data_IF_595792710814
#
_entry.id   IF_595792710814
#
_cell.length_a   1.000
_cell.length_b   1.000
_cell.length_c   1.000
_cell.angle_alpha   90.00
_cell.angle_beta   90.00
_cell.angle_gamma   90.00
#
_symmetry.space_group_name_H-M   'P 1'
#
loop_
_entity.id
_entity.type
_entity.pdbx_description
1 polymer ?
#
# COMPACT_ATOMS: atom_id res chain seq x y z
N UNK A 1 0.65 -23.84 0.94
CA UNK A 1 0.45 -23.28 2.40
C UNK A 1 1.00 -21.87 2.48
N UNK A 2 2.38 -21.88 2.78
CA UNK A 2 3.39 -21.22 3.61
C UNK A 2 3.95 -19.97 1.90
N UNK A 3 3.78 -20.41 1.06
CA UNK A 3 3.57 -19.05 -0.10
C UNK A 3 2.95 -18.02 0.11
N UNK A 4 1.79 -18.67 -0.03
CA UNK A 4 0.17 -17.67 0.44
C UNK A 4 0.54 -16.97 1.68
N UNK A 5 1.23 -17.37 2.83
CA UNK A 5 1.02 -16.48 3.85
C UNK A 5 2.55 -15.77 4.04
N UNK A 6 3.37 -15.60 3.18
CA UNK A 6 4.27 -14.84 2.98
C UNK A 6 3.72 -14.00 1.95
N UNK A 7 3.29 -13.96 0.76
CA UNK A 7 2.58 -13.03 -0.25
C UNK A 7 1.60 -11.97 0.99
N UNK A 8 0.87 -12.66 1.92
CA UNK A 8 0.05 -11.73 2.44
C UNK A 8 0.12 -11.39 3.40
N UNK A 9 2.01 -11.00 3.51
CA UNK A 9 2.81 -10.23 4.72
C UNK A 9 2.46 -8.39 4.10
N UNK A 10 2.83 -8.17 5.69
CA UNK A 10 2.68 -6.25 5.29
C UNK A 10 3.73 -6.02 4.51
N UNK A 11 5.04 -6.52 4.78
CA UNK A 11 5.97 -6.39 4.01
C UNK A 11 6.12 -5.91 2.58
N UNK A 12 4.88 -7.15 2.37
CA UNK A 12 5.05 -7.15 0.69
C UNK A 12 3.95 -6.25 0.14
N UNK A 13 2.93 -5.91 0.77
CA UNK A 13 1.89 -4.03 0.53
C UNK A 13 2.86 -3.25 0.23
N UNK A 14 3.86 -3.15 0.72
CA UNK A 14 4.88 -1.80 1.25
C UNK A 14 5.92 -2.09 -0.16
N UNK A 15 5.87 -3.31 -0.64
CA UNK A 15 6.61 -3.89 -2.09
C UNK A 15 6.36 -3.28 -2.95
N UNK A 16 4.45 -3.99 -2.88
CA UNK A 16 4.16 -3.93 -3.81
C UNK A 16 3.41 -2.22 -4.04
N UNK A 17 3.52 -1.46 -3.33
CA UNK A 17 3.62 0.04 -3.36
C UNK A 17 4.31 0.64 -3.96
N UNK A 18 5.91 -0.19 -3.61
CA UNK A 18 6.89 0.18 -3.96
C UNK A 18 7.27 0.43 -5.66
N UNK A 19 6.75 -1.41 -6.00
CA UNK A 19 6.31 -1.38 -7.32
C UNK A 19 6.14 -0.53 -8.10
N UNK A 20 4.71 -0.14 -7.56
CA UNK A 20 3.77 1.07 -8.13
C UNK A 20 4.58 2.25 -8.39
N UNK A 21 5.33 2.72 -7.40
CA UNK A 21 6.22 3.91 -7.55
C UNK A 21 6.98 3.87 -8.82
N UNK A 22 7.75 2.72 -9.01
CA UNK A 22 8.42 2.46 -9.57
C UNK A 22 7.89 2.35 -11.30
N UNK A 23 6.53 2.06 -11.02
CA UNK A 23 6.07 1.52 -12.86
C UNK A 23 5.27 3.37 -13.30
N UNK A 24 5.76 3.92 -12.72
CA UNK A 24 5.45 5.95 -12.91
C UNK A 24 6.94 6.32 -14.03
N UNK A 25 8.05 6.05 -12.99
CA UNK A 25 9.35 6.82 -14.12
C UNK A 25 10.49 5.56 -13.32
N UNK A 26 11.29 5.01 -13.59
CA UNK A 26 12.38 4.57 -13.10
C UNK A 26 13.39 5.76 -12.96
N UNK A 27 14.10 5.95 -12.05
CA UNK A 27 14.98 6.47 -11.27
C UNK A 27 16.03 6.77 -12.08
N UNK A 28 16.65 5.72 -13.63
CA UNK A 28 17.59 5.35 -14.15
C UNK A 28 17.36 5.62 -15.90
N UNK A 29 16.17 5.10 -15.92
CA UNK A 29 15.89 4.85 -17.75
C UNK A 29 14.72 6.06 -18.09
N UNK A 30 13.84 6.59 -16.92
CA UNK A 30 13.10 7.70 -16.91
C UNK A 30 12.05 6.65 -17.93
N UNK A 31 11.51 5.62 -17.61
CA UNK A 31 10.82 4.67 -18.59
C UNK A 31 9.76 4.35 -18.00
N UNK A 32 8.24 4.80 -17.84
CA UNK A 32 7.44 4.17 -17.37
C UNK A 32 7.11 2.86 -17.99
N UNK A 33 6.66 1.92 -16.78
CA UNK A 33 6.62 -0.13 -16.60
C UNK A 33 5.14 0.12 -16.02
N UNK A 34 4.34 0.27 -17.33
CA UNK A 34 2.85 0.30 -17.02
C UNK A 34 2.23 -1.08 -16.43
N UNK A 35 3.03 -2.12 -17.27
CA UNK A 35 2.59 -3.47 -16.59
C UNK A 35 3.12 -3.62 -15.30
N UNK A 36 3.80 -3.09 -14.26
CA UNK A 36 4.22 -3.42 -12.81
C UNK A 36 3.36 -2.37 -12.13
N UNK A 37 2.60 -1.38 -13.09
CA UNK A 37 1.16 -0.67 -12.54
C UNK A 37 0.17 -1.54 -12.11
N UNK A 38 0.12 -2.63 -12.97
CA UNK A 38 -1.20 -3.55 -13.79
C UNK A 38 -1.13 -4.77 -12.52
N UNK A 39 0.43 -5.25 -12.48
CA UNK A 39 1.16 -6.54 -11.37
C UNK A 39 0.88 -5.84 -10.17
N UNK A 40 0.87 -4.59 -9.51
CA UNK A 40 0.74 -4.20 -8.01
C UNK A 40 -0.91 -3.84 -7.58
N UNK A 41 -1.72 -3.35 -9.04
CA UNK A 41 -2.81 -3.46 -8.15
C UNK A 41 -3.11 -4.24 -8.68
N UNK A 42 -3.05 -5.42 -9.55
CA UNK A 42 -3.76 -6.79 -9.48
C UNK A 42 -3.58 -8.03 -8.15
N UNK A 43 -2.38 -7.84 -7.68
CA UNK A 43 -1.92 -8.06 -6.74
C UNK A 43 -3.18 -7.47 -4.94
N UNK A 44 -2.77 -5.95 -4.99
CA UNK A 44 -3.70 -5.40 -3.87
C UNK A 44 -4.92 -6.18 -3.95
N UNK A 45 -5.72 -6.01 -5.29
CA UNK A 45 -7.24 -6.33 -5.14
C UNK A 45 -7.39 -7.87 -5.27
N UNK A 46 -6.50 -8.54 -5.52
CA UNK A 46 -6.23 -9.99 -5.34
C UNK A 46 -6.25 -10.64 -3.58
N UNK A 47 -5.20 -9.74 -3.31
CA UNK A 47 -5.54 -9.90 -1.56
C UNK A 47 -6.78 -9.20 -0.67
N UNK A 48 -7.51 -8.10 -1.40
CA UNK A 48 -8.84 -7.83 -0.53
C UNK A 48 -10.16 -8.75 -1.10
N UNK A 49 -9.51 -9.31 -2.54
CA UNK A 49 -11.03 -9.87 -3.04
C UNK A 49 -10.84 -11.28 -2.38
N UNK A 50 -9.79 -12.11 -2.41
CA UNK A 50 -9.64 -13.17 -1.09
C UNK A 50 -10.40 -13.03 0.40
N UNK A 51 -9.84 -11.88 0.93
CA UNK A 51 -10.53 -11.50 2.66
C UNK A 51 -11.71 -11.32 2.33
N UNK A 52 -12.28 -10.67 1.47
CA UNK A 52 -14.02 -10.49 1.49
C UNK A 52 -14.39 -11.90 1.11
N UNK A 53 -14.04 -12.49 0.33
CA UNK A 53 -14.48 -14.22 0.20
C UNK A 53 -14.29 -15.04 1.31
N UNK A 54 -13.25 -14.78 2.12
CA UNK A 54 -13.51 -15.88 3.08
C UNK A 54 -14.23 -15.26 4.29
N UNK A 55 -14.51 -13.99 4.40
CA UNK A 55 -15.45 -13.45 5.31
C UNK A 55 -17.26 -13.92 5.16
N UNK A 56 -17.11 -13.72 3.47
CA UNK A 56 -18.41 -14.20 3.00
C UNK A 56 -19.01 -15.83 3.64
N UNK A 57 -17.88 -16.72 3.30
CA UNK A 57 -18.29 -17.98 3.35
C UNK A 57 -17.64 -18.00 4.85
N UNK A 58 -17.92 -17.68 5.72
CA UNK A 58 -17.59 -17.60 7.17
C UNK A 58 -19.26 -17.53 7.91
N UNK A 59 -19.54 -15.63 7.30
CA UNK A 59 -20.77 -15.96 7.68
C UNK A 59 -21.71 -16.59 7.27
N UNK A 60 -21.82 -17.09 5.79
CA UNK A 60 -23.28 -18.08 5.28
C UNK A 60 -22.91 -19.55 6.27
N UNK A 61 -22.11 -19.76 7.14
CA UNK A 61 -21.75 -20.89 8.30
C UNK A 61 -21.85 -21.16 9.41
N UNK A 62 -21.83 -19.73 10.26
CA UNK A 62 -21.82 -19.63 11.62
C UNK A 62 -22.69 -18.58 12.01
N UNK A 63 -23.77 -18.44 12.85
CA UNK A 63 -24.98 -17.15 13.41
C UNK A 63 -24.49 -16.51 14.36
N UNK A 64 -22.06 -17.16 14.71
CA UNK A 64 -21.19 -16.89 15.57
C UNK A 64 -21.27 -15.29 15.59
N UNK A 65 -21.52 -14.30 16.25
CA UNK A 65 -20.66 -12.52 16.41
C UNK A 65 -19.12 -12.58 15.91
N UNK A 66 -19.13 -11.37 14.70
CA UNK A 66 -18.48 -11.35 13.81
C UNK A 66 -16.98 -11.02 14.22
N UNK A 67 -16.11 -11.96 13.54
CA UNK A 67 -14.55 -11.83 13.66
C UNK A 67 -14.44 -9.86 12.87
N UNK A 68 -15.68 -9.34 12.36
CA UNK A 68 -15.25 -8.20 11.75
C UNK A 68 -14.44 -7.37 11.67
N UNK A 69 -14.28 -6.94 12.87
CA UNK A 69 -13.40 -6.03 13.47
C UNK A 69 -11.77 -6.52 13.00
N UNK A 70 -11.21 -7.98 13.04
CA UNK A 70 -9.83 -8.19 12.60
C UNK A 70 -9.82 -8.10 11.14
N UNK A 71 -10.55 -8.32 10.46
CA UNK A 71 -10.98 -8.55 8.88
C UNK A 71 -10.50 -6.54 8.42
N UNK A 72 -11.30 -6.06 8.80
CA UNK A 72 -11.63 -4.48 8.80
C UNK A 72 -9.98 -3.92 9.26
N UNK A 73 -9.32 -3.79 10.60
CA UNK A 73 -8.21 -3.50 10.58
C UNK A 73 -7.16 -4.09 9.73
N UNK A 74 -7.02 -5.38 9.45
CA UNK A 74 -6.21 -6.16 8.47
C UNK A 74 -6.07 -5.68 6.90
N UNK A 75 -7.35 -5.02 6.27
CA UNK A 75 -7.46 -4.30 5.29
C UNK A 75 -7.15 -2.83 5.34
N UNK A 76 -7.48 -2.16 6.41
CA UNK A 76 -6.85 -1.01 6.82
C UNK A 76 -5.23 -0.47 6.70
N UNK A 77 -4.54 -1.79 7.38
CA UNK A 77 -3.01 -1.61 7.37
C UNK A 77 -2.84 -2.11 5.82
N UNK A 78 -3.13 -2.64 5.53
CA UNK A 78 -2.80 -3.02 4.10
C UNK A 78 -2.62 -1.94 2.71
N UNK A 79 -4.06 -1.37 3.06
CA UNK A 79 -4.52 -0.14 2.41
C UNK A 79 -3.37 0.82 2.45
N UNK A 80 -3.19 1.13 3.74
CA UNK A 80 -2.19 2.50 4.45
C UNK A 80 -0.77 1.94 4.01
N UNK A 81 -0.03 0.55 4.10
CA UNK A 81 1.30 0.39 3.99
C UNK A 81 1.22 0.33 2.36
N UNK A 82 0.37 -0.14 1.48
CA UNK A 82 0.50 0.03 -0.05
C UNK A 82 0.61 1.06 -0.27
N UNK A 83 -0.76 2.61 0.12
CA UNK A 83 -0.62 3.56 -0.02
C UNK A 83 1.43 4.39 0.23
N UNK A 84 1.32 4.09 1.53
CA UNK A 84 2.47 4.77 2.03
C UNK A 84 3.66 4.28 0.95
N UNK A 85 3.72 2.90 1.15
CA UNK A 85 5.31 2.46 -0.28
C UNK A 85 5.04 3.35 -1.37
N UNK A 86 4.16 3.67 -2.00
CA UNK A 86 3.70 4.09 -3.19
C UNK A 86 4.07 5.64 -2.83
N UNK A 87 3.51 6.35 -2.37
CA UNK A 87 3.19 7.47 -2.23
C UNK A 87 4.61 8.62 -1.99
N UNK A 88 5.36 7.60 -0.70
CA UNK A 88 6.87 7.54 -0.47
C UNK A 88 7.80 7.48 -1.49
N UNK A 89 7.52 6.47 -2.37
CA UNK A 89 8.17 6.32 -3.59
C UNK A 89 8.06 7.38 -4.34
N UNK A 90 6.93 7.56 -4.66
CA UNK A 90 6.33 8.91 -5.93
C UNK A 90 7.59 10.35 -5.37
N UNK A 91 6.87 10.98 -3.68
CA UNK A 91 7.20 11.43 -3.51
C UNK A 91 8.86 11.88 -3.78
N UNK A 92 9.41 11.06 -4.07
CA UNK A 92 11.07 11.07 -3.97
C UNK A 92 11.81 12.38 -4.35
N UNK A 93 11.38 12.75 -5.54
CA UNK A 93 11.57 13.99 -6.09
C UNK A 93 11.26 15.29 -5.07
N UNK A 94 10.51 15.14 -4.12
CA UNK A 94 10.20 16.26 -3.56
C UNK A 94 11.25 16.05 -2.49
N UNK A 95 11.70 14.62 -1.82
CA UNK A 95 12.57 14.99 -1.31
C UNK A 95 14.07 15.68 -1.75
N UNK A 96 14.55 15.31 -3.24
CA UNK A 96 15.62 15.59 -3.63
C UNK A 96 15.41 17.44 -4.29
N UNK A 97 13.75 17.86 -4.56
CA UNK A 97 13.66 19.43 -4.21
C UNK A 97 13.82 20.32 -2.91
N UNK A 98 13.70 19.53 -2.11
CA UNK A 98 13.32 20.61 -0.41
C UNK A 98 15.18 20.23 -0.27
N UNK A 99 16.04 18.72 -0.13
CA UNK A 99 17.01 19.19 0.63
C UNK A 99 18.32 19.79 -0.49
N UNK A 100 17.97 19.83 -2.04
CA UNK A 100 19.00 20.11 -2.52
C UNK A 100 18.75 21.73 -2.91
N UNK A 101 17.74 22.36 -3.19
CA UNK A 101 17.74 23.64 -3.65
C UNK A 101 16.74 24.20 -2.22
N UNK A 102 16.22 23.10 -1.21
CA UNK A 102 15.34 24.41 -0.09
C UNK A 102 16.93 24.55 1.01
N UNK A 103 17.41 23.67 0.91
CA UNK A 103 18.82 23.95 1.77
C UNK A 103 18.54 23.37 3.31
N UNK A 104 17.15 22.51 2.74
CA UNK A 104 16.57 21.81 4.29
C UNK A 104 17.91 20.69 4.64
N UNK A 105 17.18 20.47 6.27
CA UNK A 105 18.08 19.23 6.58
C UNK A 105 16.95 17.91 5.83
N UNK A 106 18.16 16.77 5.97
CA UNK A 106 17.53 15.75 5.30
C UNK A 106 16.62 14.53 5.77
N UNK A 107 16.96 15.02 7.48
CA UNK A 107 16.11 14.29 8.43
C UNK A 107 14.37 15.02 8.49
N UNK A 108 14.76 16.29 8.81
CA UNK A 108 13.31 17.09 8.58
C UNK A 108 12.83 16.91 7.07
N UNK A 109 13.62 16.52 6.03
CA UNK A 109 12.68 16.59 4.77
C UNK A 109 12.19 14.99 4.68
N UNK A 110 13.05 14.07 5.12
CA UNK A 110 12.38 12.95 4.90
C UNK A 110 11.05 12.83 6.09
N UNK A 111 10.80 13.15 7.24
CA UNK A 111 10.25 13.40 8.59
C UNK A 111 8.59 13.64 7.30
N UNK A 112 9.19 15.18 6.46
CA UNK A 112 7.72 15.53 6.06
C UNK A 112 7.15 14.84 4.91
N UNK A 113 8.12 14.05 3.85
CA UNK A 113 7.55 13.31 2.96
C UNK A 113 7.13 12.39 3.54
N UNK A 114 7.38 11.48 4.72
CA UNK A 114 6.95 10.03 5.13
C UNK A 114 5.25 10.76 6.10
N UNK A 115 5.44 11.86 6.87
CA UNK A 115 4.67 12.65 7.17
C UNK A 115 3.12 12.64 6.38
N UNK A 116 3.56 13.39 5.15
CA UNK A 116 2.29 13.28 4.00
C UNK A 116 1.77 12.45 3.25
N UNK A 117 3.04 11.57 3.11
CA UNK A 117 2.89 9.90 2.54
C UNK A 117 1.92 9.51 2.99
N UNK A 118 1.97 9.64 4.78
CA UNK A 118 1.40 8.25 5.99
C UNK A 118 -0.39 9.11 5.88
N UNK A 119 0.16 10.05 5.82
CA UNK A 119 -1.37 10.60 5.75
C UNK A 119 -2.33 10.71 4.37
N UNK A 120 -1.69 10.73 3.57
CA UNK A 120 -2.92 10.35 2.15
C UNK A 120 -2.65 8.47 1.79
N UNK A 121 -1.99 8.06 2.79
CA UNK A 121 -1.67 6.82 2.40
C UNK A 121 -3.14 6.28 3.31
N UNK A 122 -3.99 7.08 4.23
CA UNK A 122 -5.16 6.63 4.71
C UNK A 122 -6.63 7.05 3.99
N UNK A 123 -6.36 7.30 2.36
CA UNK A 123 -7.08 7.14 1.13
C UNK A 123 -7.27 6.17 1.38
N UNK A 124 -6.01 4.73 0.88
CA UNK A 124 -5.90 3.97 0.54
C UNK A 124 -6.47 3.11 1.42
N UNK A 125 -6.30 3.23 2.96
CA UNK A 125 -6.73 2.40 4.21
C UNK A 125 -8.12 2.35 3.96
N UNK A 126 -8.80 3.33 4.11
CA UNK A 126 -10.36 3.62 4.21
C UNK A 126 -10.76 3.20 2.72
N UNK A 127 -9.99 3.03 1.49
CA UNK A 127 -10.95 2.48 0.53
C UNK A 127 -10.83 0.98 0.28
N UNK A 128 -9.30 0.82 1.16
CA UNK A 128 -9.28 -0.72 1.47
C UNK A 128 -10.26 -1.72 2.46
N UNK A 129 -10.82 -0.90 3.34
CA UNK A 129 -11.96 -0.80 4.30
C UNK A 129 -12.92 -1.08 3.62
N UNK A 130 -13.56 -0.07 2.81
CA UNK A 130 -15.13 0.20 2.12
C UNK A 130 -14.61 -0.92 1.13
N UNK A 131 -13.57 -1.79 0.54
CA UNK A 131 -14.36 -2.98 0.15
C UNK A 131 -14.55 -4.56 0.68
N UNK A 132 -14.23 -4.72 1.88
CA UNK A 132 -14.33 -5.95 2.74
C UNK A 132 -15.66 -5.40 2.91
#
# INVERSE_FOLDING_TARGET
>A
MRLIHALASPPMALLAGAAQALSMADPWTGHAHWWLQLLSLSWLVWQLAHRAERQMSWSASTWASPETGTAWRRALWLGWLFGLGWLAGTFWWLFISMHTYGGLNAALVVAAVLALAGLLALYYALAAAAFI
#
